data_IF_445261979975
#
_entry.id   IF_445261979975
#
_cell.length_a   1.000
_cell.length_b   1.000
_cell.length_c   1.000
_cell.angle_alpha   90.00
_cell.angle_beta   90.00
_cell.angle_gamma   90.00
#
_symmetry.space_group_name_H-M   'P 1'
#
loop_
_entity.id
_entity.type
_entity.pdbx_description
1 polymer ?
#
# COMPACT_ATOMS: atom_id res chain seq x y z
N UNK A 1 8.25 26.86 -8.03
CA UNK A 1 7.60 26.39 -7.25
C UNK A 1 6.54 24.89 -7.12
N UNK A 2 7.17 24.30 -6.20
CA UNK A 2 6.65 22.62 -6.80
C UNK A 2 5.09 22.27 -5.70
N UNK A 3 4.48 21.87 -6.04
CA UNK A 3 3.31 21.73 -4.94
C UNK A 3 3.01 19.88 -4.97
N UNK A 4 2.92 19.32 -4.34
CA UNK A 4 3.07 17.78 -3.86
C UNK A 4 1.32 17.41 -3.26
N UNK A 5 1.09 17.05 -4.48
CA UNK A 5 -0.49 16.31 -4.79
C UNK A 5 -0.54 15.40 -4.53
N UNK A 6 -1.71 14.61 -3.84
CA UNK A 6 -2.45 13.38 -4.35
C UNK A 6 -2.62 13.06 -5.23
N UNK A 7 -1.28 11.89 -5.70
CA UNK A 7 -2.07 11.45 -7.20
C UNK A 7 -2.77 10.26 -7.28
N UNK A 8 -2.69 8.99 -5.93
CA UNK A 8 -3.92 8.29 -6.00
C UNK A 8 -3.89 7.69 -5.21
N UNK A 9 -5.19 7.09 -4.34
CA UNK A 9 -5.65 6.02 -3.27
C UNK A 9 -6.39 5.03 -3.56
N UNK A 10 -6.03 4.33 -2.67
CA UNK A 10 -6.64 2.58 -2.55
C UNK A 10 -7.40 3.30 -0.93
N UNK A 11 -8.62 3.37 -0.93
CA UNK A 11 -9.39 3.64 -0.12
C UNK A 11 -9.86 3.14 0.89
N UNK A 12 -9.75 2.46 1.94
CA UNK A 12 -10.34 1.35 3.42
C UNK A 12 -10.27 -0.07 2.51
N UNK A 13 -9.10 -0.72 1.88
CA UNK A 13 -8.69 -1.88 1.55
C UNK A 13 -8.19 -2.64 2.80
N UNK A 14 -8.96 -4.01 2.93
CA UNK A 14 -8.44 -4.79 3.97
C UNK A 14 -6.65 -5.74 3.73
N UNK A 15 -5.91 -5.60 4.73
CA UNK A 15 -4.51 -6.24 5.01
C UNK A 15 -5.05 -7.69 4.70
N UNK A 16 -4.32 -8.04 3.76
CA UNK A 16 -4.69 -10.26 3.82
C UNK A 16 -3.41 -10.65 4.51
N UNK A 17 -2.33 -10.47 4.17
CA UNK A 17 -1.28 -10.86 4.53
C UNK A 17 -0.36 -9.81 5.11
N UNK A 18 0.63 -10.37 6.29
CA UNK A 18 1.47 -9.71 6.83
C UNK A 18 3.12 -10.67 7.03
N UNK A 19 3.81 -10.20 5.88
CA UNK A 19 4.86 -11.35 5.84
C UNK A 19 6.72 -10.65 6.22
N UNK A 20 6.61 -11.35 7.62
CA UNK A 20 8.10 -10.48 8.38
C UNK A 20 9.39 -10.64 7.65
N UNK A 21 9.38 -11.83 7.19
CA UNK A 21 10.92 -12.36 6.63
C UNK A 21 11.13 -12.09 5.27
N UNK A 22 9.75 -11.45 4.62
CA UNK A 22 9.92 -11.16 3.51
C UNK A 22 10.25 -9.64 2.56
N UNK A 23 11.11 -9.28 1.75
CA UNK A 23 11.51 -7.90 1.20
C UNK A 23 10.51 -6.59 1.70
N UNK A 24 10.81 -5.51 2.01
CA UNK A 24 10.28 -4.65 2.92
C UNK A 24 9.20 -3.70 2.01
N UNK A 25 8.08 -4.60 1.25
CA UNK A 25 7.40 -3.35 0.39
C UNK A 25 5.91 -3.86 0.52
N UNK A 26 4.92 -3.50 0.24
CA UNK A 26 3.45 -4.09 0.08
C UNK A 26 3.20 -4.26 -1.56
N UNK A 27 2.83 -5.68 -1.43
CA UNK A 27 1.93 -5.94 -2.57
C UNK A 27 0.62 -6.05 -2.38
N UNK A 28 0.34 -5.46 -4.11
CA UNK A 28 -1.31 -5.25 -3.79
C UNK A 28 -1.81 -6.03 -5.30
N UNK A 29 -2.96 -6.00 -5.04
CA UNK A 29 -3.59 -6.68 -6.60
C UNK A 29 -3.18 -5.68 -7.99
N UNK A 30 -2.96 -6.34 -8.65
CA UNK A 30 -2.43 -5.46 -10.34
C UNK A 30 -3.85 -4.55 -10.42
N UNK A 31 -4.39 -5.40 -10.62
CA UNK A 31 -6.31 -4.54 -10.72
C UNK A 31 -6.50 -3.64 -10.45
N UNK A 32 -5.98 -3.25 -8.72
CA UNK A 32 -6.21 -2.20 -7.78
C UNK A 32 -5.23 -1.21 -8.55
N UNK A 33 -4.21 -2.13 -8.52
CA UNK A 33 -3.17 -0.85 -8.74
C UNK A 33 -3.54 0.21 -10.13
N UNK A 34 -4.18 -0.72 -11.06
CA UNK A 34 -4.28 -0.13 -12.50
C UNK A 34 -5.44 0.37 -12.44
N UNK A 35 -6.38 0.51 -11.81
CA UNK A 35 -7.64 0.91 -11.27
C UNK A 35 -7.25 2.35 -10.76
N UNK A 36 -6.65 3.08 -9.35
CA UNK A 36 -5.92 3.41 -9.23
C UNK A 36 -5.14 4.40 -9.83
N UNK A 37 -4.37 4.01 -10.61
CA UNK A 37 -2.99 4.99 -11.12
C UNK A 37 -1.57 4.26 -10.67
N UNK A 38 -1.19 3.62 -9.49
CA UNK A 38 -0.05 3.28 -8.99
C UNK A 38 0.61 2.55 -9.55
N UNK A 39 2.07 3.03 -10.12
CA UNK A 39 2.67 1.99 -10.36
C UNK A 39 3.74 1.11 -9.92
N UNK A 40 4.26 -0.08 -10.23
CA UNK A 40 5.00 -1.08 -9.61
C UNK A 40 6.36 -0.10 -8.86
N UNK A 41 6.85 -0.66 -8.12
CA UNK A 41 7.96 0.06 -7.16
C UNK A 41 7.89 1.90 -7.31
N UNK A 42 6.08 2.26 -7.22
CA UNK A 42 6.02 3.53 -6.95
C UNK A 42 5.98 3.44 -5.23
N UNK A 43 6.60 4.87 -4.84
CA UNK A 43 6.65 5.12 -3.29
C UNK A 43 4.80 5.47 -2.98
N UNK A 44 4.81 5.02 -1.77
CA UNK A 44 3.05 4.72 -1.09
C UNK A 44 3.48 5.09 0.34
N UNK A 45 2.33 6.21 0.30
CA UNK A 45 2.13 5.79 2.14
C UNK A 45 0.86 5.38 2.35
N UNK A 46 0.87 4.38 4.13
CA UNK A 46 -0.04 3.34 3.86
C UNK A 46 -0.55 4.03 5.27
N UNK A 47 -1.57 4.73 5.68
CA UNK A 47 -2.29 4.28 6.99
C UNK A 47 -3.28 3.79 7.45
N UNK A 48 -2.92 2.62 8.36
CA UNK A 48 -3.88 2.12 8.86
C UNK A 48 -5.14 2.78 10.08
N UNK A 49 -5.96 2.21 9.78
CA UNK A 49 -7.19 2.29 10.68
C UNK A 49 -7.41 2.68 11.82
N UNK A 50 -6.79 1.09 12.04
CA UNK A 50 -7.17 0.12 13.25
C UNK A 50 -6.05 0.68 14.27
N UNK A 51 -4.91 0.96 14.01
CA UNK A 51 -4.25 1.27 14.79
C UNK A 51 -3.52 2.39 14.77
N UNK A 52 -3.74 2.81 13.68
CA UNK A 52 -3.26 4.49 13.95
C UNK A 52 -1.59 4.94 13.19
N UNK A 53 -1.09 3.70 12.63
CA UNK A 53 0.37 3.55 12.47
C UNK A 53 0.30 3.94 11.08
N UNK A 54 0.83 4.95 10.76
CA UNK A 54 1.42 6.01 9.31
C UNK A 54 2.79 5.73 9.00
N UNK A 55 3.37 4.81 7.64
CA UNK A 55 4.30 4.43 7.43
C UNK A 55 5.04 4.75 5.84
N UNK A 56 5.64 4.71 5.46
CA UNK A 56 5.97 4.75 3.96
C UNK A 56 6.87 3.49 3.14
N UNK A 57 6.40 2.66 1.79
CA UNK A 57 7.71 2.21 1.12
C UNK A 57 6.67 1.93 -0.17
N UNK A 58 6.79 1.02 -1.00
CA UNK A 58 7.26 1.06 -1.93
C UNK A 58 6.01 0.24 -2.51
N UNK A 59 5.14 0.24 -3.56
CA UNK A 59 4.31 -0.77 -4.35
C UNK A 59 4.86 -2.08 -4.83
N UNK A 60 4.34 -3.34 -4.93
CA UNK A 60 4.65 -4.11 -6.03
C UNK A 60 3.74 -4.55 -6.69
N UNK A 61 3.68 -5.98 -7.47
CA UNK A 61 2.72 -5.99 -7.85
C UNK A 61 2.08 -7.73 -7.53
N UNK A 62 0.84 -7.74 -7.14
CA UNK A 62 0.16 -9.40 -6.92
C UNK A 62 -0.30 -9.81 -8.05
N UNK A 63 -0.95 -10.86 -7.64
CA UNK A 63 -1.89 -11.44 -8.31
C UNK A 63 -3.08 -10.54 -8.96
N UNK A 64 -3.58 -10.40 -10.08
CA UNK A 64 -4.48 -9.83 -10.63
C UNK A 64 -5.95 -10.37 -10.80
N UNK A 65 -6.74 -9.44 -9.72
CA UNK A 65 -8.09 -10.05 -9.13
C UNK A 65 -7.82 -10.95 -8.05
N UNK A 66 -6.95 -11.10 -7.31
CA UNK A 66 -6.55 -11.87 -6.28
C UNK A 66 -6.97 -11.09 -5.13
N UNK A 67 -7.43 -9.51 -4.87
CA UNK A 67 -7.67 -8.71 -4.11
C UNK A 67 -6.37 -8.64 -2.75
N UNK A 68 -5.28 -9.17 -2.73
CA UNK A 68 -3.85 -8.93 -2.07
C UNK A 68 -3.31 -7.90 -1.72
N UNK A 69 -3.47 -7.74 -0.41
CA UNK A 69 -2.78 -6.41 0.03
C UNK A 69 -2.05 -7.18 1.28
N UNK A 70 -0.74 -7.18 0.85
CA UNK A 70 0.50 -7.90 1.47
C UNK A 70 1.79 -6.76 2.34
N UNK A 71 1.63 -6.69 3.53
CA UNK A 71 2.60 -5.63 4.04
C UNK A 71 3.55 -6.32 4.90
N UNK A 72 4.52 -6.19 4.04
CA UNK A 72 5.74 -7.43 4.12
C UNK A 72 7.53 -6.75 4.53
N UNK A 73 7.90 -7.30 4.96
CA UNK A 73 9.26 -7.09 5.81
C UNK A 73 9.29 -6.00 7.01
N UNK A 74 9.90 -5.19 7.47
CA UNK A 74 9.62 -4.28 8.53
C UNK A 74 8.36 -3.31 8.23
N UNK A 75 7.65 -3.25 7.47
CA UNK A 75 6.37 -2.87 7.67
C UNK A 75 5.18 -4.22 8.53
N UNK A 76 5.56 -4.97 8.48
CA UNK A 76 4.21 -6.45 8.88
C UNK A 76 4.24 -6.20 10.36
N UNK A 77 5.16 -5.31 10.96
CA UNK A 77 5.10 -4.78 12.57
C UNK A 77 3.95 -3.92 12.62
N UNK A 78 4.04 -3.07 11.73
CA UNK A 78 2.84 -1.64 11.39
C UNK A 78 1.50 -2.67 11.20
N UNK A 79 0.71 -3.35 10.76
CA UNK A 79 -0.46 -4.09 10.14
C UNK A 79 -0.70 -5.45 10.03
N UNK A 80 -2.04 -6.22 10.45
CA UNK A 80 -1.75 -6.95 10.67
C UNK A 80 -3.11 -7.43 9.66
N UNK A 81 -3.19 -8.83 9.49
CA UNK A 81 -4.26 -8.96 8.34
C UNK A 81 -5.90 -8.43 8.94
N UNK A 82 -6.77 -8.12 7.99
CA UNK A 82 -8.15 -8.04 8.75
C UNK A 82 -7.89 -6.04 9.01
N UNK A 83 -6.79 -5.98 8.78
CA UNK A 83 -6.84 -4.33 9.34
C UNK A 83 -7.31 -3.71 8.11
N UNK A 84 -8.13 -2.63 8.25
CA UNK A 84 -8.19 -1.71 7.22
C UNK A 84 -7.18 -0.28 7.27
N UNK A 85 -7.05 -0.51 6.04
CA UNK A 85 -5.62 0.99 5.44
C UNK A 85 -6.25 1.67 4.58
N UNK A 86 -5.93 2.54 4.59
CA UNK A 86 -6.03 3.60 3.21
C UNK A 86 -3.93 3.49 2.95
N UNK A 87 -4.04 3.80 1.36
CA UNK A 87 -2.45 3.60 0.62
C UNK A 87 -2.65 4.53 -0.31
N UNK A 88 -2.02 5.76 -0.39
CA UNK A 88 -1.61 6.92 -1.46
C UNK A 88 -0.08 6.89 -1.90
N UNK A 89 -0.38 7.64 -3.32
CA UNK A 89 0.69 7.72 -3.58
C UNK A 89 0.46 9.21 -4.11
N UNK A 90 1.54 10.13 -3.86
CA UNK A 90 1.56 11.49 -4.50
C UNK A 90 2.82 11.64 -5.62
N UNK A 91 2.33 13.09 -5.69
CA UNK A 91 3.80 13.76 -7.23
C UNK A 91 3.70 15.08 -6.98
N UNK A 92 4.66 15.61 -7.50
CA UNK A 92 4.95 16.96 -7.73
C UNK A 92 4.39 17.39 -9.00
N UNK A 93 3.68 18.61 -8.74
CA UNK A 93 2.89 19.21 -9.99
C UNK A 93 3.88 20.89 -10.16
#
# INVERSE_FOLDING_TARGET
>A
MYSTMLKAKLHRVSVTHAELDYEGSCAIDSNLLDLAGIHEYEQIHIYNINNGERFTTYAIRAEAGSGIISVNGAAAHKASPKDLVIICAYTSI
#
